data_IF_257602033307
#
_entry.id   IF_257602033307
#
_cell.length_a   1.000
_cell.length_b   1.000
_cell.length_c   1.000
_cell.angle_alpha   90.00
_cell.angle_beta   90.00
_cell.angle_gamma   90.00
#
_symmetry.space_group_name_H-M   'P 1'
#
loop_
_entity.id
_entity.type
_entity.pdbx_description
1 polymer ?
#
# COMPACT_ATOMS: atom_id res chain seq x y z
N UNK A 1 5.31 -1.35 -8.71
CA UNK A 1 4.53 0.09 -8.67
C UNK A 1 5.55 0.99 -8.95
N UNK A 2 5.06 1.85 -9.11
CA UNK A 2 5.95 2.94 -9.37
C UNK A 2 6.93 3.91 -8.61
N UNK A 3 8.04 4.03 -8.99
CA UNK A 3 9.11 4.16 -7.84
C UNK A 3 9.21 5.65 -7.32
N UNK A 4 9.00 6.25 -8.07
CA UNK A 4 8.89 7.75 -7.62
C UNK A 4 7.57 8.13 -6.92
N UNK A 5 6.63 7.23 -7.21
CA UNK A 5 5.66 7.55 -6.56
C UNK A 5 5.22 7.21 -4.92
N UNK A 6 5.74 5.79 -5.04
CA UNK A 6 6.40 4.95 -3.96
C UNK A 6 7.56 5.78 -2.85
N UNK A 7 8.38 6.59 -3.06
CA UNK A 7 9.68 7.59 -2.64
C UNK A 7 8.50 8.38 -1.87
N UNK A 8 7.73 9.20 -2.46
CA UNK A 8 7.16 10.35 -2.22
C UNK A 8 6.01 9.70 -1.29
N UNK A 9 5.37 8.85 -1.50
CA UNK A 9 4.21 8.45 -0.05
C UNK A 9 5.13 8.15 0.82
N UNK A 10 6.18 7.14 0.96
CA UNK A 10 7.37 6.47 1.84
C UNK A 10 7.37 7.65 2.73
N UNK A 11 8.00 8.96 1.91
CA UNK A 11 8.26 10.03 2.79
C UNK A 11 7.07 11.06 3.55
N UNK A 12 6.08 10.94 2.94
CA UNK A 12 5.06 11.35 3.94
C UNK A 12 4.25 10.59 4.94
N UNK A 13 4.67 9.35 4.88
CA UNK A 13 4.18 8.27 5.93
C UNK A 13 5.41 8.32 7.06
N UNK A 14 6.66 8.99 6.54
CA UNK A 14 7.64 8.64 7.73
C UNK A 14 7.40 10.27 8.36
N UNK A 15 7.34 11.37 7.69
CA UNK A 15 6.86 12.84 8.05
C UNK A 15 5.91 12.91 9.05
N UNK A 16 4.49 11.94 8.88
CA UNK A 16 3.54 11.73 9.79
C UNK A 16 3.82 10.68 11.20
N UNK A 17 5.02 10.52 11.05
CA UNK A 17 5.83 9.50 12.33
C UNK A 17 5.47 8.34 12.43
N UNK A 18 4.31 7.44 11.47
CA UNK A 18 4.14 5.94 10.72
C UNK A 18 5.55 5.21 10.66
N UNK A 19 5.84 4.34 11.02
CA UNK A 19 6.52 2.88 10.88
C UNK A 19 6.28 2.02 10.35
N UNK A 20 7.66 1.17 9.78
CA UNK A 20 6.92 0.20 9.59
C UNK A 20 6.76 -0.28 8.03
N UNK A 21 6.23 0.84 7.20
CA UNK A 21 5.81 0.90 6.08
C UNK A 21 7.56 0.67 5.33
N UNK A 22 7.97 0.15 4.16
CA UNK A 22 9.45 0.13 3.37
C UNK A 22 8.85 -0.30 1.28
N UNK A 23 9.78 0.51 1.06
CA UNK A 23 9.46 0.18 -0.42
C UNK A 23 9.62 -1.51 -0.58
N UNK A 24 9.06 -1.92 -1.46
CA UNK A 24 9.25 -3.61 -2.03
C UNK A 24 8.25 -3.73 -3.33
N UNK A 25 9.10 -5.05 -3.62
CA UNK A 25 8.53 -5.54 -5.29
C UNK A 25 7.83 -6.54 -4.83
N UNK A 26 6.67 -6.86 -5.99
CA UNK A 26 6.04 -8.72 -5.39
C UNK A 26 6.96 -9.89 -6.47
N UNK A 27 7.12 -10.38 -5.80
CA UNK A 27 7.88 -11.24 -6.57
C UNK A 27 7.35 -11.90 -7.93
N UNK A 28 8.38 -12.58 -8.52
CA UNK A 28 7.67 -13.11 -10.24
C UNK A 28 6.24 -13.48 -10.09
N UNK A 29 5.44 -13.54 -10.65
CA UNK A 29 3.94 -13.74 -11.09
C UNK A 29 3.22 -13.33 -10.00
N UNK A 30 3.80 -12.58 -9.33
CA UNK A 30 2.90 -12.01 -8.35
C UNK A 30 2.38 -10.88 -8.64
N UNK A 31 0.92 -10.22 -8.80
CA UNK A 31 1.03 -9.17 -8.73
C UNK A 31 -0.37 -8.79 -8.10
N UNK A 32 -1.16 -7.48 -8.28
CA UNK A 32 -2.44 -6.72 -7.79
C UNK A 32 -3.07 -5.94 -8.82
N UNK A 33 -4.00 -4.65 -8.82
CA UNK A 33 -4.52 -4.51 -9.89
C UNK A 33 -3.40 -2.82 -10.06
N UNK A 34 -2.90 -2.52 -9.25
CA UNK A 34 -1.67 -1.90 -10.08
C UNK A 34 -0.77 -1.99 -10.91
N UNK A 35 -0.90 -3.20 -11.42
CA UNK A 35 0.26 -3.30 -12.28
C UNK A 35 -0.66 -2.92 -13.79
N UNK A 36 -2.14 -2.95 -13.46
CA UNK A 36 -2.59 -2.72 -15.14
C UNK A 36 -2.77 -1.16 -14.91
N UNK A 37 -2.47 -0.55 -14.16
CA UNK A 37 -2.27 1.26 -14.23
C UNK A 37 -0.86 1.18 -14.73
N UNK A 38 -0.43 0.74 -14.01
CA UNK A 38 1.32 1.24 -14.71
C UNK A 38 1.68 0.73 -15.90
N UNK A 39 1.26 -0.41 -16.48
CA UNK A 39 1.15 -1.05 -17.77
C UNK A 39 0.47 -0.41 -18.92
N UNK A 40 -0.60 0.98 -18.22
CA UNK A 40 -0.90 2.02 -19.16
C UNK A 40 -0.19 3.34 -19.05
N UNK A 41 1.07 3.61 -18.19
CA UNK A 41 1.20 4.58 -18.14
C UNK A 41 0.88 5.16 -17.18
N UNK A 42 0.18 5.18 -16.56
CA UNK A 42 -0.49 5.76 -15.34
C UNK A 42 0.50 5.31 -13.97
N UNK A 43 0.93 6.37 -13.00
CA UNK A 43 1.66 5.73 -11.85
C UNK A 43 0.84 5.16 -10.74
N UNK A 44 1.13 3.71 -10.57
CA UNK A 44 0.54 3.78 -9.62
C UNK A 44 1.10 2.89 -8.41
N UNK A 45 1.09 2.54 -6.92
CA UNK A 45 1.36 2.17 -6.10
C UNK A 45 0.41 1.02 -5.21
N UNK A 46 0.63 0.31 -4.52
CA UNK A 46 -0.24 -0.63 -4.09
C UNK A 46 0.58 -1.02 -2.14
N UNK A 47 -0.52 -0.69 -1.10
CA UNK A 47 -0.29 -0.58 -0.07
C UNK A 47 -0.43 -2.24 0.10
N UNK A 48 0.55 -3.25 0.67
CA UNK A 48 0.44 -4.40 1.13
C UNK A 48 1.08 -5.01 2.46
N UNK A 49 -0.19 -5.67 3.25
CA UNK A 49 0.14 -6.42 4.10
C UNK A 49 1.31 -7.74 4.61
N UNK A 50 1.86 -7.80 3.22
CA UNK A 50 2.22 -8.96 3.65
C UNK A 50 1.97 -10.68 2.81
N UNK A 51 2.75 -11.63 3.25
CA UNK A 51 2.48 -13.12 2.89
C UNK A 51 1.64 -13.64 3.98
N UNK A 52 0.20 -13.10 4.31
CA UNK A 52 -0.73 -13.97 4.68
C UNK A 52 -0.74 -15.31 4.03
N UNK A 53 -0.37 -16.50 5.03
CA UNK A 53 -0.55 -17.89 4.77
C UNK A 53 -1.76 -18.26 4.36
N UNK A 54 -3.19 -17.73 5.07
CA UNK A 54 -4.51 -18.22 4.84
C UNK A 54 -4.76 -17.76 3.82
N UNK A 55 -4.32 -16.71 2.59
CA UNK A 55 -4.91 -16.05 1.71
C UNK A 55 -5.20 -17.07 0.84
N UNK A 56 -6.56 -17.24 0.30
CA UNK A 56 -7.09 -18.48 -1.01
C UNK A 56 -7.39 -19.57 -0.09
N UNK A 57 -7.03 -19.60 1.31
CA UNK A 57 -7.80 -21.02 1.74
C UNK A 57 -9.29 -20.41 2.61
N UNK A 58 -9.89 -21.14 3.64
CA UNK A 58 -11.04 -21.30 4.03
C UNK A 58 -10.82 -20.15 4.85
N UNK A 59 -9.90 -20.67 5.49
CA UNK A 59 -9.14 -20.01 6.87
C UNK A 59 -8.86 -18.19 6.84
N UNK A 60 -8.92 -17.53 5.57
CA UNK A 60 -9.11 -16.36 5.11
C UNK A 60 -10.50 -15.79 5.52
N UNK A 61 -9.91 -15.52 7.00
CA UNK A 61 -11.23 -14.87 7.67
C UNK A 61 -11.17 -13.98 8.44
N UNK A 62 -12.07 -13.05 9.25
CA UNK A 62 -11.89 -11.74 9.77
C UNK A 62 -11.28 -12.20 11.13
N UNK A 63 -11.55 -13.32 11.87
CA UNK A 63 -11.04 -14.20 12.91
C UNK A 63 -9.52 -14.25 12.92
N UNK A 64 -8.84 -14.17 11.62
CA UNK A 64 -7.45 -13.73 11.53
C UNK A 64 -7.03 -12.82 11.34
N UNK A 65 -7.59 -11.20 11.08
CA UNK A 65 -6.65 -10.07 10.61
C UNK A 65 -7.23 -9.06 12.66
N UNK A 66 -6.06 -8.83 12.55
CA UNK A 66 -5.92 -7.70 13.60
C UNK A 66 -6.41 -6.19 13.49
N UNK A 67 -7.18 -5.68 14.17
CA UNK A 67 -7.91 -4.16 13.98
C UNK A 67 -6.79 -3.43 13.41
N UNK A 68 -5.80 -3.61 14.45
CA UNK A 68 -4.47 -2.39 14.36
C UNK A 68 -3.80 -2.64 13.27
N UNK A 69 -3.63 -3.44 12.48
CA UNK A 69 -3.25 -3.95 10.96
C UNK A 69 -4.19 -3.26 10.03
N UNK A 70 -5.39 -3.21 10.38
CA UNK A 70 -6.58 -2.47 9.36
C UNK A 70 -6.06 -0.73 9.38
N UNK A 71 -6.16 -0.35 10.47
CA UNK A 71 -5.83 1.04 11.13
C UNK A 71 -4.26 1.35 10.55
N UNK A 72 -3.78 0.71 10.51
CA UNK A 72 -2.32 1.18 10.02
C UNK A 72 -2.71 1.61 8.16
N UNK A 73 -2.94 0.35 7.57
CA UNK A 73 -3.40 0.33 6.16
C UNK A 73 -4.29 1.62 5.70
N UNK A 74 -5.13 2.05 6.75
CA UNK A 74 -6.36 3.10 6.75
C UNK A 74 -5.21 4.57 7.11
N UNK A 75 -4.52 4.48 7.54
CA UNK A 75 -3.39 5.55 8.14
C UNK A 75 -2.58 6.08 7.10
N UNK A 76 -2.21 5.14 6.24
CA UNK A 76 -1.44 5.05 5.15
C UNK A 76 -2.11 5.48 4.25
N UNK A 77 -3.55 4.76 3.71
CA UNK A 77 -4.10 5.32 2.63
C UNK A 77 -4.26 6.76 2.59
N UNK A 78 -4.81 6.97 3.98
CA UNK A 78 -5.00 8.70 4.17
C UNK A 78 -4.21 9.95 4.27
N UNK A 79 -2.87 9.49 4.85
CA UNK A 79 -2.14 10.13 4.21
C UNK A 79 -1.15 10.26 2.81
N UNK A 80 -1.60 9.21 2.43
CA UNK A 80 -0.94 9.36 1.21
C UNK A 80 -2.12 10.00 0.05
N UNK A 81 -3.19 9.97 0.71
CA UNK A 81 -4.13 10.73 -0.40
C UNK A 81 -4.17 12.56 -0.16
N UNK A 82 -4.05 12.52 1.07
CA UNK A 82 -4.06 13.96 1.61
C UNK A 82 -3.01 14.61 1.06
N UNK A 83 -1.55 13.87 1.16
CA UNK A 83 -0.16 14.45 0.87
C UNK A 83 -0.38 14.69 -0.79
N UNK A 84 -0.67 13.88 -1.51
CA UNK A 84 -0.83 13.75 -3.08
C UNK A 84 -2.10 15.10 -3.70
N UNK A 85 -2.58 15.21 -3.27
CA UNK A 85 -3.72 16.23 -3.69
C UNK A 85 -3.15 17.30 -3.36
N UNK A 86 -3.04 17.79 -4.56
CA UNK A 86 -2.59 19.47 -4.36
C UNK A 86 -3.76 20.53 -3.65
N UNK A 87 -3.38 20.94 -2.77
CA UNK A 87 -4.49 22.06 -2.11
C UNK A 87 -4.84 23.14 -3.23
N UNK A 88 -5.79 22.46 -3.88
CA UNK A 88 -6.44 23.89 -4.60
C UNK A 88 -5.96 25.15 -4.03
N UNK A 89 -4.99 26.19 -5.35
CA UNK A 89 -4.19 27.13 -4.71
C UNK A 89 -5.25 28.53 -5.52
#
# INVERSE_FOLDING_TARGET
GDVTLQEKILNLIKQAGKTGFKAGQFPPFASSDHASFVSAGIPAVTFYSGNDTQIHLPGDALANIDRASIETMLAAGELAINGLIPVAR
#
